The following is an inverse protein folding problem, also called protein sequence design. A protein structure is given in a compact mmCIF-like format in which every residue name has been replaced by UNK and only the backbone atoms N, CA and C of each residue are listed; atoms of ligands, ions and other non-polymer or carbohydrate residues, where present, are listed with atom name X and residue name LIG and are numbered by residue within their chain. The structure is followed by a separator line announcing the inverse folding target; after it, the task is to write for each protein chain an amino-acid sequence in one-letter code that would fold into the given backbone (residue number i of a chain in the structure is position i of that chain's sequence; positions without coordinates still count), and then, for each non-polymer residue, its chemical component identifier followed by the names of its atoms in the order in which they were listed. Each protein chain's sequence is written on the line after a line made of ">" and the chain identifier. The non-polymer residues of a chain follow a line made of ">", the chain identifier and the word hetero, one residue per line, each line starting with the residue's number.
data_IF_542902490667
#
_entry.id   IF_542902490667
#
_cell.length_a   1.000
_cell.length_b   1.000
_cell.length_c   1.000
_cell.angle_alpha   90.00
_cell.angle_beta   90.00
_cell.angle_gamma   90.00
#
_symmetry.space_group_name_H-M   'P 1'
#
loop_
_entity.id
_entity.type
_entity.pdbx_description
1 polymer ?
#
# COMPACT_ATOMS: atom_id res chain seq x y z
N UNK A 1 12.64 13.55 4.22
CA UNK A 1 12.71 12.10 3.80
C UNK A 1 11.62 11.92 2.82
N UNK A 2 12.11 10.89 2.18
CA UNK A 2 11.22 10.67 0.53
C UNK A 2 10.85 9.13 0.22
N UNK A 3 9.18 8.95 0.28
CA UNK A 3 8.53 7.21 0.28
C UNK A 3 7.48 7.23 0.29
N UNK A 4 7.40 6.52 -0.35
CA UNK A 4 6.02 5.84 -1.46
C UNK A 4 5.39 5.22 -0.37
N UNK A 5 4.04 5.57 -0.36
CA UNK A 5 3.01 4.50 0.91
C UNK A 5 2.27 4.07 -0.12
N UNK A 6 1.88 2.63 -0.22
CA UNK A 6 1.33 1.91 -1.17
C UNK A 6 0.50 1.01 -0.97
N UNK A 7 -0.28 0.36 -1.19
CA UNK A 7 -1.48 -1.02 -0.57
C UNK A 7 -1.88 -1.36 -1.81
N UNK A 8 -2.14 -2.56 -1.65
CA UNK A 8 -2.55 -3.78 -2.66
C UNK A 8 -4.13 -4.42 -2.19
N UNK A 9 -5.17 -4.43 -3.03
CA UNK A 9 -6.02 -5.17 -2.75
C UNK A 9 -5.90 -6.59 -3.90
N UNK A 10 -6.08 -7.83 -3.23
CA UNK A 10 -5.48 -8.98 -4.21
C UNK A 10 -6.49 -9.96 -4.25
N UNK A 11 -6.42 -11.56 -4.97
CA UNK A 11 -7.54 -12.24 -5.01
C UNK A 11 -6.96 -13.42 -3.76
N UNK A 12 -6.13 -12.98 -2.76
CA UNK A 12 -6.10 -13.87 -1.54
C UNK A 12 -4.74 -13.52 -0.91
N UNK A 13 -3.96 -14.55 0.03
CA UNK A 13 -2.89 -14.34 1.19
C UNK A 13 -1.79 -15.08 -0.05
N UNK A 14 -1.37 -15.10 -0.98
CA UNK A 14 0.10 -16.28 -1.43
C UNK A 14 0.09 -15.32 -2.23
N UNK A 15 1.95 -14.77 -2.56
CA UNK A 15 2.47 -13.84 -3.21
C UNK A 15 2.71 -15.19 -4.35
N UNK A 16 3.13 -15.92 -4.03
CA UNK A 16 2.88 -17.47 -4.96
C UNK A 16 1.65 -17.84 -6.04
N UNK A 17 0.61 -17.69 -5.39
CA UNK A 17 -0.51 -18.21 -6.05
C UNK A 17 -1.52 -17.38 -6.32
N UNK A 18 -1.78 -16.06 -5.35
CA UNK A 18 -3.01 -14.81 -5.46
C UNK A 18 -2.11 -13.69 -6.54
N UNK A 19 -3.11 -13.38 -7.20
CA UNK A 19 -2.88 -12.32 -7.98
C UNK A 19 -3.57 -10.54 -7.15
N UNK A 20 -2.44 -9.36 -7.41
CA UNK A 20 -2.85 -8.22 -7.49
C UNK A 20 -4.19 -7.87 -8.37
N UNK A 21 -5.39 -7.43 -7.55
CA UNK A 21 -6.70 -7.02 -8.53
C UNK A 21 -6.26 -5.27 -8.40
N UNK A 22 -5.57 -4.27 -7.47
CA UNK A 22 -5.80 -2.87 -7.42
C UNK A 22 -4.15 -2.75 -7.13
N UNK A 23 -3.41 -1.34 -7.09
CA UNK A 23 -2.28 -0.80 -6.63
C UNK A 23 -2.69 0.56 -6.33
N UNK A 24 -3.04 1.06 -5.16
CA UNK A 24 -2.64 2.36 -4.92
C UNK A 24 -1.10 2.77 -4.33
N UNK A 25 -0.96 4.11 -4.69
CA UNK A 25 -0.09 4.13 -3.69
C UNK A 25 -0.09 6.01 -3.71
N UNK A 26 0.78 6.79 -3.19
CA UNK A 26 1.07 8.08 -3.06
C UNK A 26 2.26 8.71 -2.41
N UNK A 27 3.23 9.51 -2.64
CA UNK A 27 4.17 9.86 -1.88
C UNK A 27 4.23 10.85 -1.28
N UNK A 28 4.99 10.20 0.15
CA UNK A 28 5.37 12.02 0.77
C UNK A 28 6.59 12.12 1.29
N UNK A 29 6.94 13.27 1.30
CA UNK A 29 8.06 13.91 1.02
C UNK A 29 8.48 15.01 1.96
N UNK A 30 9.47 14.94 2.98
CA UNK A 30 9.64 15.88 4.51
C UNK A 30 8.56 15.34 5.05
N UNK A 31 8.08 14.57 5.73
CA UNK A 31 6.63 14.32 5.94
C UNK A 31 5.06 15.14 5.70
N UNK A 32 4.90 15.09 4.33
CA UNK A 32 4.07 16.28 3.84
C UNK A 32 3.72 15.00 2.69
N UNK A 33 2.56 14.49 2.94
CA UNK A 33 1.73 14.25 1.79
C UNK A 33 1.07 15.01 0.50
N UNK A 34 1.73 13.92 -0.65
CA UNK A 34 1.74 14.65 -1.96
C UNK A 34 0.74 14.42 -2.64
N UNK A 35 -0.70 14.50 -2.41
CA UNK A 35 -2.02 13.95 -3.29
C UNK A 35 -1.93 13.95 -4.81
N UNK A 36 -0.61 14.83 -5.34
CA UNK A 36 -0.80 15.25 -6.24
C UNK A 36 0.10 14.20 -7.15
N UNK A 37 1.16 13.58 -6.30
CA UNK A 37 2.33 12.47 -6.67
C UNK A 37 1.39 10.87 -6.39
N UNK A 38 0.51 10.78 -7.34
CA UNK A 38 -0.54 9.36 -6.76
C UNK A 38 -0.16 8.72 -8.17
N UNK A 39 -0.70 7.43 -7.55
CA UNK A 39 -0.70 5.91 -8.68
C UNK A 39 -1.92 5.08 -8.00
N UNK A 40 -2.82 5.05 -8.82
CA UNK A 40 -3.91 4.57 -8.88
C UNK A 40 -4.54 3.19 -10.24
N UNK A 41 -4.37 2.27 -9.46
CA UNK A 41 -5.03 1.33 -11.46
C UNK A 41 -5.74 0.24 -10.96
N UNK A 42 -6.38 -0.25 -11.49
CA UNK A 42 -7.33 -1.64 -11.22
C UNK A 42 -6.15 -2.81 -12.02
N UNK A 43 -5.96 -3.90 -11.66
CA UNK A 43 -5.24 -4.78 -12.22
C UNK A 43 -5.82 -6.07 -12.68
N UNK A 44 -5.65 -6.33 -13.46
CA UNK A 44 -6.21 -7.69 -14.13
C UNK A 44 -6.02 -9.06 -13.74
N UNK A 45 -5.86 -9.56 -13.04
CA UNK A 45 -5.46 -10.76 -11.95
C UNK A 45 -4.54 -12.11 -12.95
N UNK A 46 -3.69 -12.24 -12.88
CA UNK A 46 -3.16 -13.70 -13.54
C UNK A 46 -2.76 -14.34 -13.07
N UNK A 47 -2.76 -15.82 -13.48
CA UNK A 47 -1.42 -17.06 -13.06
C UNK A 47 -0.42 -16.71 -13.15
N UNK A 48 0.43 -17.59 -12.68
CA UNK A 48 2.39 -17.68 -12.79
C UNK A 48 2.14 -17.69 -13.92
N UNK A 49 1.58 -18.27 -15.20
CA UNK A 49 1.42 -18.41 -16.40
C UNK A 49 0.53 -17.55 -17.34
N UNK A 50 0.35 -16.50 -16.73
CA UNK A 50 -0.03 -14.95 -17.28
C UNK A 50 -1.61 -15.52 -18.14
N UNK A 51 -2.42 -16.45 -17.42
CA UNK A 51 -3.47 -16.90 -17.60
C UNK A 51 -4.31 -15.74 -16.79
N UNK A 52 -5.66 -15.01 -17.18
CA UNK A 52 -6.34 -14.99 -16.45
C UNK A 52 -6.98 -15.47 -15.18
N UNK A 53 -6.96 -14.78 -14.52
CA UNK A 53 -7.38 -15.25 -12.82
C UNK A 53 -8.67 -14.79 -12.67
N UNK A 54 -9.87 -15.44 -12.11
CA UNK A 54 -11.33 -14.99 -11.28
C UNK A 54 -10.62 -14.39 -9.78
N UNK A 55 -11.39 -13.47 -9.66
CA UNK A 55 -11.64 -12.72 -8.49
C UNK A 55 -12.48 -14.10 -7.69
N UNK A 56 -11.79 -14.72 -6.64
CA UNK A 56 -12.64 -15.46 -5.18
C UNK A 56 -13.63 -14.44 -4.68
N UNK A 57 -15.09 -14.68 -4.38
CA UNK A 57 -15.92 -14.36 -3.56
C UNK A 57 -15.40 -13.23 -2.31
N UNK A 58 -14.65 -13.99 -1.60
CA UNK A 58 -14.49 -14.33 -0.36
C UNK A 58 -13.78 -12.67 -0.18
N UNK A 59 -12.56 -12.83 -1.56
CA UNK A 59 -11.82 -11.46 -2.39
C UNK A 59 -12.54 -10.00 -2.16
N UNK A 60 -13.37 -10.33 -3.41
CA UNK A 60 -14.47 -9.67 -3.45
C UNK A 60 -15.56 -8.70 -2.57
N UNK A 61 -15.70 -9.36 -1.96
CA UNK A 61 -16.51 -9.16 -0.12
C UNK A 61 -15.74 -8.12 0.65
N UNK A 62 -14.38 -8.44 0.43
CA UNK A 62 -13.74 -7.48 1.35
C UNK A 62 -13.23 -6.06 0.73
N UNK A 63 -13.02 -6.35 -0.68
CA UNK A 63 -12.06 -5.20 -1.36
C UNK A 63 -13.78 -4.56 -2.56
N UNK A 64 -14.88 -4.86 -3.00
CA UNK A 64 -15.61 -4.89 -3.40
C UNK A 64 -15.15 -4.55 -5.11
N UNK A 65 -14.11 -5.12 -5.30
CA UNK A 65 -13.94 -5.29 -7.11
C UNK A 65 -14.15 -6.73 -7.39
N UNK A 66 -14.95 -6.28 -8.68
CA UNK A 66 -15.38 -7.49 -9.68
C UNK A 66 -14.79 -7.82 -10.67
N UNK A 67 -14.86 -9.30 -11.03
CA UNK A 67 -14.45 -9.55 -12.34
C UNK A 67 -14.82 -8.49 -13.27
N UNK A 68 -15.82 -8.37 -13.59
CA UNK A 68 -16.30 -6.70 -14.57
C UNK A 68 -15.27 -5.88 -14.56
N UNK A 69 -15.03 -5.10 -13.37
CA UNK A 69 -14.18 -4.12 -13.20
C UNK A 69 -13.10 -4.04 -13.76
N UNK A 70 -12.48 -5.62 -13.58
CA UNK A 70 -11.03 -5.56 -14.12
C UNK A 70 -10.92 -6.58 -15.46
N UNK A 71 -11.64 -6.83 -15.89
CA UNK A 71 -11.79 -7.46 -17.25
C UNK A 71 -10.90 -6.78 -17.97
N UNK A 72 -11.14 -5.54 -18.41
CA UNK A 72 -10.45 -4.97 -19.18
C UNK A 72 -9.06 -3.43 -18.63
N UNK A 73 -8.87 -3.80 -17.02
CA UNK A 73 -7.38 -3.43 -16.56
C UNK A 73 -6.31 -4.25 -16.99
N UNK A 74 -5.35 -3.45 -16.83
CA UNK A 74 -3.76 -4.01 -17.44
C UNK A 74 -3.69 -4.98 -16.66
N UNK A 75 -2.68 -5.95 -16.96
CA UNK A 75 -2.22 -7.45 -15.84
C UNK A 75 -1.33 -6.45 -14.93
N UNK A 76 -0.61 -7.19 -14.33
CA UNK A 76 0.45 -7.18 -13.80
C UNK A 76 1.96 -7.33 -14.53
N UNK A 77 2.07 -7.47 -15.50
CA UNK A 77 3.09 -7.66 -16.24
C UNK A 77 3.37 -6.37 -17.32
N UNK A 78 2.14 -5.53 -17.27
CA UNK A 78 1.83 -4.28 -17.76
C UNK A 78 2.27 -2.84 -16.82
N UNK A 79 1.71 -3.32 -15.70
CA UNK A 79 1.56 -2.38 -14.44
C UNK A 79 2.92 -2.01 -13.70
N UNK A 80 3.59 -3.19 -13.50
CA UNK A 80 4.83 -3.49 -12.51
C UNK A 80 6.01 -2.58 -12.91
N UNK A 81 5.93 -2.48 -14.28
CA UNK A 81 7.33 -1.47 -14.76
C UNK A 81 6.99 0.05 -13.84
N UNK A 82 5.96 0.31 -14.41
CA UNK A 82 5.45 1.20 -14.16
C UNK A 82 5.12 1.69 -12.17
N UNK A 83 4.45 0.86 -11.68
CA UNK A 83 4.67 1.18 -10.36
C UNK A 83 6.24 1.04 -9.44
N UNK A 84 7.13 0.07 -10.53
CA UNK A 84 8.46 0.21 -10.16
C UNK A 84 9.44 1.91 -10.45
N UNK A 85 8.50 2.21 -11.23
CA UNK A 85 9.34 3.73 -12.42
C UNK A 85 8.86 4.99 -10.66
N UNK A 86 7.44 4.27 -10.73
CA UNK A 86 7.41 5.26 -9.67
C UNK A 86 7.27 5.70 -7.97
N UNK A 87 7.79 4.29 -7.83
CA UNK A 87 8.58 4.06 -6.72
C UNK A 87 10.01 4.43 -6.89
N UNK A 88 10.62 4.50 -7.80
CA UNK A 88 12.12 4.72 -7.92
C UNK A 88 13.46 4.51 -7.27
N UNK A 89 14.41 5.50 -6.37
CA UNK A 89 15.07 5.34 -5.86
C UNK A 89 14.69 5.59 -3.93
N UNK A 90 13.11 6.04 -4.00
CA UNK A 90 12.91 6.15 -2.29
C UNK A 90 12.64 4.82 -1.86
N UNK A 91 12.47 5.00 -0.59
CA UNK A 91 11.49 4.18 0.59
C UNK A 91 10.33 3.90 0.23
N UNK A 92 9.89 3.12 0.62
CA UNK A 92 8.40 2.76 0.65
C UNK A 92 7.67 2.48 1.76
N UNK A 93 6.74 2.25 2.24
CA UNK A 93 5.71 2.22 3.25
C UNK A 93 4.43 1.22 3.05
N UNK A 94 3.94 0.55 3.50
CA UNK A 94 2.79 -0.12 3.36
C UNK A 94 2.77 -0.49 5.38
N UNK A 95 0.96 -0.77 5.37
CA UNK A 95 0.64 -0.87 6.64
C UNK A 95 1.18 -2.54 7.19
N UNK A 96 1.11 -3.15 6.38
CA UNK A 96 2.02 -4.57 6.38
C UNK A 96 3.08 -4.81 5.50
N UNK A 97 3.81 -4.21 5.32
CA UNK A 97 5.17 -4.64 4.49
C UNK A 97 5.62 -5.96 3.87
N UNK A 98 5.28 -6.77 4.81
CA UNK A 98 6.22 -8.21 4.63
C UNK A 98 5.15 -9.00 3.46
N UNK A 99 3.79 -8.30 3.52
CA UNK A 99 2.26 -8.38 3.08
C UNK A 99 2.47 -7.99 1.13
N UNK A 100 2.69 -6.70 1.41
CA UNK A 100 2.56 -5.51 0.28
C UNK A 100 3.88 -5.63 -0.62
N UNK A 101 4.79 -5.89 -0.18
CA UNK A 101 6.44 -5.82 -0.28
C UNK A 101 6.15 -7.61 -0.78
N UNK A 102 5.70 -8.43 -0.12
CA UNK A 102 5.86 -10.25 -1.02
C UNK A 102 4.92 -9.95 -2.09
N UNK A 103 4.04 -9.59 -2.17
CA UNK A 103 3.43 -9.40 -3.75
C UNK A 103 4.31 -8.54 -4.29
N UNK A 104 5.03 -7.83 -4.35
CA UNK A 104 6.03 -6.87 -5.15
C UNK A 104 7.01 -7.75 -5.32
N UNK A 105 7.73 -8.58 -4.89
CA UNK A 105 9.02 -9.18 -4.80
C UNK A 105 8.45 -10.42 -5.40
N UNK A 106 7.42 -10.92 -5.45
CA UNK A 106 7.29 -12.34 -6.20
C UNK A 106 6.98 -11.71 -7.44
N UNK A 107 5.94 -11.16 -8.08
CA UNK A 107 5.99 -10.54 -9.28
C UNK A 107 7.10 -10.28 -9.89
N UNK A 108 7.79 -9.00 -9.35
CA UNK A 108 9.32 -9.10 -9.70
C UNK A 108 10.08 -9.94 -10.51
N UNK A 109 10.41 -10.70 -9.19
CA UNK A 109 10.98 -11.94 -9.77
C UNK A 109 10.25 -12.70 -10.85
N UNK A 110 9.35 -13.24 -10.92
CA UNK A 110 8.60 -13.86 -12.06
C UNK A 110 8.86 -12.87 -13.37
N UNK A 111 9.02 -11.86 -13.53
CA UNK A 111 8.83 -10.88 -14.62
C UNK A 111 10.39 -10.49 -15.12
N UNK A 112 11.17 -10.98 -14.17
CA UNK A 112 12.50 -10.55 -14.58
C UNK A 112 13.34 -8.99 -14.42
N UNK A 113 12.37 -8.23 -13.00
CA UNK A 113 12.55 -7.31 -12.53
C UNK A 113 13.19 -7.22 -11.22
N UNK A 114 13.41 -5.95 -10.64
CA UNK A 114 13.98 -6.08 -9.20
C UNK A 114 13.36 -4.83 -8.79
N UNK A 115 12.73 -5.86 -7.54
CA UNK A 115 12.22 -4.69 -5.95
C UNK A 115 13.26 -4.55 -5.51
N UNK A 116 13.59 -3.34 -5.40
CA UNK A 116 14.68 -2.55 -5.03
C UNK A 116 14.72 -1.29 -4.48
N UNK A 117 13.64 -1.00 -3.47
CA UNK A 117 13.11 0.68 -2.92
C UNK A 117 14.29 0.56 -1.44
N UNK A 118 14.54 1.88 -1.47
CA UNK A 118 16.09 2.05 -0.09
C UNK A 118 15.85 2.13 0.93
N UNK A 119 14.51 1.39 1.07
CA UNK A 119 14.00 0.94 2.61
C UNK A 119 12.76 0.64 2.57
N UNK A 120 12.29 -0.66 3.48
CA UNK A 120 11.29 -0.99 3.63
C UNK A 120 10.68 -0.50 5.30
N UNK A 121 9.41 0.23 4.93
CA UNK A 121 8.88 0.48 6.57
C UNK A 121 7.45 -0.38 6.20
N UNK A 122 7.13 -0.79 7.57
CA UNK A 122 5.69 -1.31 7.95
C UNK A 122 5.79 -0.08 9.23
N UNK A 123 3.76 0.34 8.88
CA UNK A 123 3.13 1.14 9.95
C UNK A 123 2.63 0.24 11.40
N UNK A 124 2.87 -1.22 11.00
CA UNK A 124 2.29 -2.06 11.91
C UNK A 124 3.54 -2.14 12.84
N UNK A 125 4.59 -2.42 12.74
CA UNK A 125 5.58 -2.34 13.25
C UNK A 125 5.58 -0.84 14.03
N UNK A 126 5.95 0.57 13.55
CA UNK A 126 5.28 1.52 14.40
C UNK A 126 5.04 1.59 15.15
N UNK A 127 3.87 1.41 14.89
CA UNK A 127 2.62 1.45 15.43
C UNK A 127 2.59 0.37 17.02
N UNK A 128 3.44 -0.69 16.92
CA UNK A 128 3.78 -1.57 18.07
C UNK A 128 4.85 -0.90 19.10
N UNK A 129 5.95 0.00 18.26
CA UNK A 129 6.81 0.49 19.05
C UNK A 129 6.48 2.04 19.31
N UNK A 130 5.28 2.66 19.07
CA UNK A 130 4.16 3.94 19.81
C UNK A 130 3.39 3.59 20.93
N UNK A 131 2.87 2.34 20.65
CA UNK A 131 1.84 1.53 21.37
C UNK A 131 2.40 0.55 22.16
N UNK A 132 3.10 0.15 22.49
CA UNK A 132 3.57 -1.74 23.01
C UNK A 132 2.66 -2.27 24.31
N UNK A 133 2.00 -1.45 24.53
CA UNK A 133 0.62 -2.03 25.35
C UNK A 133 -0.20 -2.26 24.34
N UNK A 134 -1.16 -2.24 23.53
CA UNK A 134 -1.69 -2.41 22.81
C UNK A 134 -2.13 -3.85 21.78
N UNK A 135 -3.07 -4.36 22.10
CA UNK A 135 -3.13 -5.70 20.90
C UNK A 135 -3.27 -5.63 19.74
N UNK A 136 -4.06 -4.66 19.61
CA UNK A 136 -4.67 -4.62 17.53
C UNK A 136 -3.84 -3.65 17.13
N UNK A 137 -3.00 -3.98 16.14
CA UNK A 137 -2.72 -2.83 15.10
C UNK A 137 -2.81 -2.79 13.78
N UNK A 138 -4.21 -3.29 13.65
CA UNK A 138 -4.59 -2.98 12.12
C UNK A 138 -5.28 -2.06 11.64
N UNK A 139 -5.32 -1.38 10.78
CA UNK A 139 -5.40 -0.02 10.14
C UNK A 139 -6.45 0.45 10.67
N UNK A 140 -7.86 -0.01 10.74
CA UNK A 140 -9.01 0.54 11.28
C UNK A 140 -8.71 1.27 12.80
N UNK A 141 -8.42 0.09 13.36
CA UNK A 141 -7.86 0.36 15.60
C UNK A 141 -6.98 1.90 15.13
N UNK A 142 -5.39 1.45 14.07
CA UNK A 142 -4.68 2.64 14.02
C UNK A 142 -5.16 3.88 13.65
N UNK A 143 -6.41 3.79 12.63
CA UNK A 143 -6.77 5.19 12.23
C UNK A 143 -7.35 5.93 13.53
N UNK A 144 -8.39 5.00 14.40
CA UNK A 144 -9.27 5.09 15.14
C UNK A 144 -8.22 5.63 16.30
N UNK A 145 -7.34 5.32 16.62
CA UNK A 145 -6.78 6.06 17.96
C UNK A 145 -5.46 6.84 17.37
N UNK A 146 -5.82 7.35 16.45
CA UNK A 146 -4.50 7.91 16.19
C UNK A 146 -5.68 9.39 15.65
N UNK A 147 -6.71 9.28 15.39
CA UNK A 147 -7.65 10.35 15.18
C UNK A 147 -7.82 10.54 13.65
N UNK A 148 -7.89 9.45 12.97
CA UNK A 148 -7.77 9.42 11.49
C UNK A 148 -9.02 8.66 10.61
N UNK A 149 -9.38 9.34 10.01
CA UNK A 149 -10.82 8.54 8.91
C UNK A 149 -10.49 8.26 8.03
N UNK A 150 -11.08 7.21 7.37
CA UNK A 150 -11.70 6.81 5.58
C UNK A 150 -12.65 7.68 5.14
N UNK A 151 -12.14 8.16 3.66
CA UNK A 151 -12.95 8.55 2.89
C UNK A 151 -14.10 8.01 2.91
N UNK A 152 -15.73 8.04 2.60
CA UNK A 152 -16.51 7.16 2.56
C UNK A 152 -16.26 6.83 1.25
N UNK A 153 -17.03 5.01 1.65
CA UNK A 153 -16.58 4.35 0.58
C UNK A 153 -14.61 3.67 0.23
N UNK A 154 -14.04 4.16 1.17
CA UNK A 154 -12.62 4.48 1.03
C UNK A 154 -12.01 2.92 1.41
N UNK A 155 -12.86 2.70 2.53
CA UNK A 155 -11.90 1.37 3.22
C UNK A 155 -12.24 -0.11 2.53
N UNK A 156 -10.80 -0.65 2.03
CA UNK A 156 -10.94 -1.43 1.11
C UNK A 156 -10.72 -1.09 -0.20
N UNK A 157 -10.25 0.08 -0.39
CA UNK A 157 -10.12 -0.24 -1.60
C UNK A 157 -8.32 1.30 -1.24
N UNK A 158 -7.73 0.23 -2.22
CA UNK A 158 -6.38 0.71 -1.97
C UNK A 158 -5.44 1.73 -1.69
N UNK A 159 -6.40 3.13 -2.62
CA UNK A 159 -5.86 4.19 -2.44
C UNK A 159 -6.21 5.29 -1.29
N UNK A 160 -7.56 4.66 -0.60
CA UNK A 160 -8.25 5.03 0.56
C UNK A 160 -7.53 4.94 1.65
N UNK A 161 -6.73 3.21 2.07
CA UNK A 161 -6.17 2.41 2.45
C UNK A 161 -4.79 3.23 2.88
N UNK A 162 -4.10 3.58 1.31
CA UNK A 162 -2.93 4.61 1.36
C UNK A 162 -3.19 6.11 1.85
N UNK A 163 -4.44 6.58 1.74
CA UNK A 163 -4.05 8.01 2.49
C UNK A 163 -4.08 8.00 3.90
N UNK A 164 -4.94 6.83 4.65
CA UNK A 164 -5.16 6.50 5.90
C UNK A 164 -3.58 6.03 6.14
N UNK A 165 -3.01 5.25 5.54
CA UNK A 165 -1.73 4.18 5.69
C UNK A 165 -0.40 5.87 5.90
N UNK A 166 -0.62 7.00 4.97
CA UNK A 166 0.36 7.40 4.90
C UNK A 166 0.20 8.80 6.09
N UNK A 167 -1.19 9.24 6.16
CA UNK A 167 -1.41 9.91 7.51
C UNK A 167 -0.65 9.26 8.82
N UNK A 168 -1.27 8.09 9.18
CA UNK A 168 -0.86 7.19 10.57
C UNK A 168 0.62 6.57 10.32
N UNK A 169 1.58 6.96 9.36
CA UNK A 169 2.81 7.10 8.93
C UNK A 169 3.47 8.20 9.42
N UNK A 170 3.14 9.29 8.95
CA UNK A 170 3.70 10.67 9.67
C UNK A 170 3.68 10.64 11.09
N UNK A 171 2.16 10.62 11.56
CA UNK A 171 2.09 10.49 13.00
C UNK A 171 3.26 9.46 13.93
N UNK A 172 3.16 8.51 13.14
CA UNK A 172 3.83 7.66 14.28
C UNK A 172 5.05 7.85 14.30
N UNK A 173 5.88 8.45 12.99
CA UNK A 173 7.46 9.01 13.07
C UNK A 173 7.26 10.37 13.96
N UNK A 174 6.25 11.37 13.84
CA UNK A 174 6.27 12.11 15.03
C UNK A 174 6.29 12.09 16.71
N UNK A 175 5.63 11.08 17.13
CA UNK A 175 5.26 9.84 18.13
C UNK A 175 6.30 9.47 18.53
N UNK A 176 7.03 9.17 17.69
CA UNK A 176 8.75 8.51 18.17
C UNK A 176 9.52 8.91 17.99
N UNK A 177 9.81 10.44 17.64
CA UNK A 177 10.45 11.35 17.72
C UNK A 177 11.26 11.71 16.13
N UNK A 178 10.98 10.73 15.38
CA UNK A 178 11.65 10.25 14.50
C UNK A 178 11.13 11.46 12.85
N UNK A 179 10.43 11.75 13.30
CA UNK A 179 10.10 13.27 11.53
C UNK A 179 10.99 14.22 12.00
N UNK A 180 11.24 14.32 10.57
CA UNK A 180 12.29 15.70 10.34
C UNK A 180 11.73 16.80 10.86
N UNK A 181 11.95 17.57 11.96
CA UNK A 181 11.27 18.90 12.17
C UNK A 181 11.38 19.86 11.18
N UNK A 182 9.84 20.06 11.08
CA UNK A 182 9.34 20.89 10.14
C UNK A 182 8.82 22.01 11.17
N UNK A 183 9.90 22.91 11.29
CA UNK A 183 9.04 24.39 12.00
C UNK A 183 8.29 24.98 12.05
N UNK A 184 6.86 24.98 12.77
CA UNK A 184 5.33 24.99 12.34
C UNK A 184 5.65 26.50 11.70
N UNK A 185 4.83 26.91 10.63
CA UNK A 185 4.55 27.65 10.10
C UNK A 185 3.94 28.61 10.47
N UNK A 186 4.04 29.48 11.22
CA UNK A 186 3.43 30.33 12.04
C UNK A 186 2.16 30.99 11.32
N UNK A 187 0.81 31.05 11.91
CA UNK A 187 0.00 31.83 11.49
C UNK A 187 -0.77 32.59 12.56
#
# INVERSE_FOLDING_TARGET
>A
MDVVVFDLETTGLSPERDGIVEIGALRVVDGRIDESQRFETLVRPTTATGETMLIPWHAQRVHGISNDMVSRAPTIAEVLPEFLDFVGASGVVAHNIGFDGGFMRANAARLGLSWRPAAEHCTVQLSRRAFPKERAHNLTVLAERLGLSFAPGGRHRSFGDVQVTAQAYVRLLDLLGQAAVTPAASR
#
